data_IF_457231815292
#
_entry.id   IF_457231815292
#
_cell.length_a   1.000
_cell.length_b   1.000
_cell.length_c   1.000
_cell.angle_alpha   90.00
_cell.angle_beta   90.00
_cell.angle_gamma   90.00
#
_symmetry.space_group_name_H-M   'P 1'
#
loop_
_entity.id
_entity.type
_entity.pdbx_description
1 polymer ?
#
# COMPACT_ATOMS: atom_id res chain seq x y z
N UNK A 1 -18.86 -14.06 3.60
CA UNK A 1 -20.07 -13.87 3.59
C UNK A 1 -20.89 -14.87 2.79
N UNK A 2 -20.60 -15.59 1.83
CA UNK A 2 -21.17 -16.60 0.98
C UNK A 2 -22.35 -16.11 0.39
N UNK A 3 -22.38 -14.94 -0.05
CA UNK A 3 -23.56 -14.23 -1.10
C UNK A 3 -22.63 -14.07 -2.27
N UNK A 4 -23.66 -13.84 -3.55
CA UNK A 4 -22.77 -13.63 -4.81
C UNK A 4 -22.70 -11.71 -4.60
N UNK A 5 -22.05 -11.59 -5.58
CA UNK A 5 -21.22 -10.20 -5.20
C UNK A 5 -22.70 -9.42 -5.70
N UNK A 6 -23.34 -9.60 -6.88
CA UNK A 6 -24.47 -8.53 -6.94
C UNK A 6 -25.90 -8.49 -5.92
N UNK A 7 -25.30 -9.19 -4.33
CA UNK A 7 -26.47 -8.35 -3.55
C UNK A 7 -25.10 -7.83 -2.88
N UNK A 8 -23.83 -7.88 -2.76
CA UNK A 8 -23.33 -6.51 -1.95
C UNK A 8 -23.42 -5.05 -2.80
N UNK A 9 -23.92 -3.96 -2.19
CA UNK A 9 -23.61 -2.67 -2.28
C UNK A 9 -22.87 -1.56 -1.92
N UNK A 10 -21.54 -1.05 -2.51
CA UNK A 10 -20.92 -0.34 -1.77
C UNK A 10 -21.12 1.09 -2.17
N UNK A 11 -21.57 1.77 -1.31
CA UNK A 11 -21.65 3.17 -1.49
C UNK A 11 -20.46 4.01 -0.96
N UNK A 12 -19.71 4.88 -1.69
CA UNK A 12 -18.64 5.87 -1.70
C UNK A 12 -19.19 7.42 -2.00
N UNK A 13 -19.23 7.83 -0.99
CA UNK A 13 -19.93 9.49 -1.57
C UNK A 13 -18.04 10.33 -1.85
N UNK A 14 -17.57 10.44 -0.51
CA UNK A 14 -16.12 11.22 -0.02
C UNK A 14 -15.50 10.51 0.46
N UNK A 15 -14.08 11.03 0.43
CA UNK A 15 -13.49 10.46 1.36
C UNK A 15 -12.73 11.60 2.13
N UNK A 16 -12.34 11.57 3.36
CA UNK A 16 -11.70 12.66 3.72
C UNK A 16 -10.09 12.13 4.13
N UNK A 17 -9.73 12.17 2.55
CA UNK A 17 -8.04 11.64 2.24
C UNK A 17 -7.75 9.99 2.34
N UNK A 18 -6.68 9.68 1.46
CA UNK A 18 -6.99 8.23 1.25
C UNK A 18 -5.26 7.71 1.05
N UNK A 19 -4.77 8.60 0.18
CA UNK A 19 -3.54 8.68 0.00
C UNK A 19 -2.81 7.01 -0.28
N UNK A 20 -3.71 6.01 -1.08
CA UNK A 20 -2.96 4.99 -1.09
C UNK A 20 -3.85 3.80 0.19
N UNK A 21 -3.35 4.45 1.33
CA UNK A 21 -4.27 3.81 2.70
C UNK A 21 -5.08 3.61 2.56
N UNK A 22 -5.99 3.59 1.81
CA UNK A 22 -7.55 3.19 1.53
C UNK A 22 -8.05 1.96 0.36
N UNK A 23 -6.63 2.38 -0.21
CA UNK A 23 -7.21 1.32 -1.38
C UNK A 23 -7.02 -0.03 -1.11
N UNK A 24 -6.65 -0.70 -0.57
CA UNK A 24 -6.83 -2.51 -0.07
C UNK A 24 -6.91 -1.95 1.68
N UNK A 25 -6.46 -1.28 2.31
CA UNK A 25 -6.67 -2.06 3.55
C UNK A 25 -7.60 -1.91 4.44
N UNK A 26 -8.77 -0.79 4.06
CA UNK A 26 -10.17 -0.85 3.96
C UNK A 26 -10.70 -1.96 4.15
N UNK A 27 -10.46 -2.61 3.69
CA UNK A 27 -11.01 -3.90 3.44
C UNK A 27 -11.25 -5.23 4.31
N UNK A 28 -10.05 -5.26 5.27
CA UNK A 28 -10.40 -5.81 6.72
C UNK A 28 -11.66 -5.28 7.38
N UNK A 29 -11.12 -4.09 7.85
CA UNK A 29 -12.57 -3.18 8.28
C UNK A 29 -13.98 -2.94 7.67
N UNK A 30 -14.21 -3.28 6.73
CA UNK A 30 -15.10 -3.71 6.09
C UNK A 30 -15.86 -4.66 5.87
N UNK A 31 -14.75 -5.98 6.14
CA UNK A 31 -15.24 -7.03 6.08
C UNK A 31 -15.72 -7.65 7.43
N UNK A 32 -15.03 -7.31 8.57
CA UNK A 32 -15.31 -7.43 9.90
C UNK A 32 -16.55 -6.76 9.95
N UNK A 33 -16.79 -5.27 9.76
CA UNK A 33 -18.36 -4.49 10.01
C UNK A 33 -18.95 -5.94 9.28
N UNK A 34 -19.34 -6.16 7.95
CA UNK A 34 -20.13 -7.21 7.31
C UNK A 34 -20.98 -8.14 8.00
N UNK A 35 -19.36 -8.94 8.21
CA UNK A 35 -19.94 -9.88 9.23
C UNK A 35 -20.65 -10.16 10.76
N UNK A 36 -19.95 -8.52 11.20
CA UNK A 36 -20.79 -8.51 12.68
C UNK A 36 -22.20 -8.30 12.06
N UNK A 37 -22.53 -7.16 11.11
CA UNK A 37 -23.64 -6.84 10.85
C UNK A 37 -24.39 -8.05 10.26
N UNK A 38 -23.98 -9.37 9.84
CA UNK A 38 -24.74 -10.55 9.47
C UNK A 38 -25.43 -11.15 10.71
N UNK A 39 -24.48 -11.26 11.78
CA UNK A 39 -24.59 -12.16 12.79
C UNK A 39 -25.30 -11.26 14.20
N UNK A 40 -25.36 -9.75 13.99
CA UNK A 40 -26.20 -9.29 14.91
C UNK A 40 -27.57 -8.84 14.13
N UNK A 41 -27.83 -9.00 12.99
CA UNK A 41 -29.29 -8.67 12.29
C UNK A 41 -29.20 -7.53 12.14
N UNK A 42 -28.47 -6.43 12.40
CA UNK A 42 -28.66 -4.87 12.65
C UNK A 42 -27.50 -4.23 11.99
N UNK A 43 -27.46 -2.84 11.27
CA UNK A 43 -26.57 -2.19 10.56
C UNK A 43 -25.37 -1.93 12.09
N UNK A 44 -24.48 -1.99 11.68
CA UNK A 44 -22.56 -2.03 12.13
C UNK A 44 -22.15 -1.01 11.60
N UNK A 45 -21.69 -0.10 12.51
CA UNK A 45 -20.58 1.40 12.24
C UNK A 45 -19.64 0.66 12.72
N UNK A 46 -18.68 0.66 11.94
CA UNK A 46 -16.84 0.52 12.83
C UNK A 46 -16.35 1.81 12.15
N UNK A 47 -15.45 2.67 13.38
CA UNK A 47 -14.66 3.59 13.22
C UNK A 47 -13.71 3.70 14.08
N UNK A 48 -12.36 3.30 13.36
CA UNK A 48 -11.09 3.11 14.10
C UNK A 48 -10.87 3.94 14.89
N UNK A 49 -10.27 3.99 16.11
CA UNK A 49 -9.48 5.44 16.63
C UNK A 49 -7.92 5.20 15.82
N UNK A 50 -7.17 6.02 16.26
CA UNK A 50 -6.17 6.80 15.54
C UNK A 50 -5.15 5.70 15.69
N UNK A 51 -4.83 5.62 16.66
CA UNK A 51 -3.81 4.19 17.36
C UNK A 51 -4.13 2.98 16.54
N UNK A 52 -4.84 2.38 16.86
CA UNK A 52 -5.87 1.10 15.72
C UNK A 52 -5.41 1.19 14.61
N UNK A 53 -5.85 2.66 13.99
CA UNK A 53 -5.95 2.68 12.39
C UNK A 53 -4.08 2.37 11.87
N UNK A 54 -3.83 2.97 12.95
CA UNK A 54 -1.90 3.17 12.72
C UNK A 54 -1.45 1.58 13.14
N UNK A 55 -1.49 1.27 13.80
CA UNK A 55 -1.23 -0.15 14.34
C UNK A 55 -1.86 -1.48 13.02
N UNK A 56 -2.96 -0.75 12.63
CA UNK A 56 -3.71 -2.30 11.96
C UNK A 56 -3.54 -2.17 10.27
N UNK A 57 -3.27 -0.76 9.80
CA UNK A 57 -3.76 -0.47 8.34
C UNK A 57 -2.34 -0.33 7.74
N UNK A 58 -1.67 -0.53 8.46
CA UNK A 58 0.16 -0.53 8.16
C UNK A 58 0.61 1.29 7.15
N UNK A 59 1.42 1.28 6.27
CA UNK A 59 1.37 2.16 5.55
C UNK A 59 2.94 2.44 4.56
N UNK A 60 3.79 2.97 4.57
CA UNK A 60 4.87 3.47 3.24
C UNK A 60 5.94 2.28 3.30
N UNK A 61 6.27 1.29 2.43
CA UNK A 61 7.13 -0.02 2.34
C UNK A 61 8.45 1.38 3.41
N UNK A 62 9.25 0.64 4.26
CA UNK A 62 11.02 0.59 4.45
C UNK A 62 11.24 0.43 2.91
N UNK A 63 12.37 1.22 3.11
CA UNK A 63 13.30 0.65 2.09
C UNK A 63 14.87 1.00 2.13
N UNK A 64 15.28 -0.11 2.12
CA UNK A 64 16.76 -0.31 2.20
C UNK A 64 17.51 -0.70 0.50
N UNK A 65 18.67 0.45 0.60
CA UNK A 65 19.32 0.88 -1.01
C UNK A 65 20.54 0.54 -1.16
N UNK A 66 21.20 -0.84 -1.80
CA UNK A 66 22.66 -0.42 -1.74
C UNK A 66 22.89 -0.15 -3.12
N UNK A 67 23.92 0.65 -3.22
CA UNK A 67 24.27 0.96 -4.74
C UNK A 67 25.80 1.11 -5.04
N UNK A 68 26.43 1.04 -6.35
CA UNK A 68 27.59 1.29 -6.39
C UNK A 68 27.37 2.26 -7.69
N UNK A 69 28.13 3.14 -7.73
CA UNK A 69 27.99 4.33 -8.63
C UNK A 69 29.39 4.75 -9.48
N UNK A 70 29.48 4.51 -11.08
CA UNK A 70 30.21 4.89 -11.54
C UNK A 70 30.34 6.76 -12.09
N UNK A 71 31.38 7.12 -12.47
CA UNK A 71 31.39 8.62 -12.89
C UNK A 71 32.86 8.69 -13.22
N UNK A 72 32.46 9.63 -13.90
CA UNK A 72 34.18 10.61 -14.85
C UNK A 72 34.23 11.35 -13.80
N UNK A 73 35.78 12.36 -14.11
CA UNK A 73 36.25 13.28 -13.98
C UNK A 73 35.50 14.39 -13.49
N UNK A 74 34.76 14.67 -14.70
CA UNK A 74 33.26 15.77 -14.63
C UNK A 74 32.39 15.72 -14.21
N UNK A 75 32.08 14.29 -13.10
CA UNK A 75 30.93 14.21 -12.52
C UNK A 75 29.62 13.44 -13.23
N UNK A 76 30.16 13.27 -14.83
CA UNK A 76 28.72 12.25 -15.24
C UNK A 76 28.68 11.41 -15.03
N UNK A 77 27.74 10.37 -14.33
CA UNK A 77 27.26 9.11 -14.41
C UNK A 77 27.62 8.10 -15.02
N UNK A 78 28.01 7.21 -15.43
CA UNK A 78 28.51 6.30 -16.46
C UNK A 78 28.04 4.76 -16.70
N UNK A 79 27.90 4.14 -14.89
CA UNK A 79 27.25 3.12 -14.77
C UNK A 79 26.38 3.14 -13.31
N UNK A 80 25.42 2.54 -13.19
CA UNK A 80 25.35 2.49 -11.71
C UNK A 80 24.72 0.42 -11.67
N UNK A 81 25.00 0.21 -10.39
CA UNK A 81 24.13 -1.02 -10.06
C UNK A 81 23.41 -0.69 -8.59
N UNK A 82 22.91 -1.35 -8.47
CA UNK A 82 21.71 -1.05 -7.20
C UNK A 82 20.83 -2.11 -6.65
N UNK A 83 20.98 -2.16 -5.69
CA UNK A 83 19.87 -3.08 -5.07
C UNK A 83 18.95 -2.99 -4.25
N UNK A 84 17.65 -2.98 -4.27
CA UNK A 84 16.77 -2.44 -3.68
C UNK A 84 15.92 -3.53 -2.84
N UNK A 85 16.13 -3.24 -1.43
CA UNK A 85 14.85 -4.04 -0.52
C UNK A 85 13.91 -3.48 -0.20
N UNK A 86 12.41 -3.99 0.31
CA UNK A 86 11.53 -3.39 0.68
C UNK A 86 10.64 -3.95 2.11
N UNK A 87 10.76 -3.43 2.69
CA UNK A 87 9.77 -4.50 3.94
C UNK A 87 8.39 -4.34 3.66
N UNK A 88 7.85 -5.56 3.19
CA UNK A 88 6.61 -5.85 2.85
C UNK A 88 5.40 -6.40 3.75
N UNK A 89 5.85 -6.56 4.97
CA UNK A 89 5.44 -7.04 6.00
C UNK A 89 5.17 -8.46 6.12
N UNK A 90 3.95 -8.66 6.78
CA UNK A 90 3.34 -9.95 6.12
C UNK A 90 2.70 -10.67 5.48
N UNK A 91 2.26 -9.67 4.66
CA UNK A 91 1.55 -9.94 3.09
C UNK A 91 1.56 -9.74 2.04
N UNK A 92 1.57 -9.80 1.07
CA UNK A 92 1.86 -9.49 -0.25
C UNK A 92 1.42 -8.15 -0.42
N UNK A 93 -0.18 -8.12 -0.08
CA UNK A 93 -0.43 -6.71 -0.77
C UNK A 93 0.10 -6.26 -2.20
N UNK A 94 -0.15 -4.66 -2.22
CA UNK A 94 0.14 -4.34 -3.29
C UNK A 94 2.07 -3.73 -3.45
N UNK A 95 2.66 -4.48 -2.68
CA UNK A 95 4.50 -4.59 -2.37
C UNK A 95 5.26 -4.78 -3.41
N UNK A 96 4.65 -5.78 -4.46
CA UNK A 96 5.09 -6.18 -5.17
C UNK A 96 5.53 -4.92 -6.96
N UNK A 97 4.25 -4.40 -6.70
CA UNK A 97 3.98 -3.35 -7.99
C UNK A 97 4.60 -1.65 -7.23
N UNK A 98 4.85 -1.64 -6.41
CA UNK A 98 5.52 -0.70 -5.23
C UNK A 98 6.95 -1.14 -5.65
N UNK A 99 7.84 -2.33 -5.43
CA UNK A 99 8.99 -2.19 -6.37
C UNK A 99 9.06 -1.99 -7.61
N UNK A 100 8.22 -2.67 -8.15
CA UNK A 100 8.54 -2.22 -9.96
C UNK A 100 8.70 -1.08 -9.92
N UNK A 101 7.64 -0.24 -9.50
CA UNK A 101 7.65 1.07 -10.02
C UNK A 101 8.93 1.72 -9.09
N UNK A 102 10.05 1.46 -7.87
CA UNK A 102 10.57 1.96 -7.38
C UNK A 102 11.78 1.61 -8.64
N UNK A 103 11.55 0.61 -9.39
CA UNK A 103 12.38 0.74 -10.16
C UNK A 103 12.70 1.08 -11.67
N UNK A 104 11.18 1.47 -11.90
CA UNK A 104 11.37 2.31 -13.04
C UNK A 104 11.56 3.75 -12.84
N UNK A 105 11.05 4.25 -11.49
CA UNK A 105 11.76 5.15 -11.40
C UNK A 105 13.16 6.26 -11.16
N UNK A 106 13.93 5.18 -10.53
CA UNK A 106 14.80 4.92 -9.95
C UNK A 106 15.81 6.14 -10.91
N UNK A 107 16.53 6.04 -12.18
CA UNK A 107 16.65 6.89 -12.72
C UNK A 107 16.57 8.63 -12.85
N UNK A 108 15.53 8.75 -12.36
CA UNK A 108 14.62 9.90 -12.20
C UNK A 108 15.12 10.59 -12.91
N UNK A 109 15.40 11.78 -13.41
CA UNK A 109 15.84 12.87 -14.68
C UNK A 109 17.28 12.73 -15.17
N UNK A 110 17.84 11.30 -14.75
CA UNK A 110 19.12 11.14 -15.28
C UNK A 110 19.52 10.14 -16.44
N UNK A 111 20.73 10.57 -17.25
CA UNK A 111 20.25 9.40 -17.98
C UNK A 111 21.84 9.03 -18.00
N UNK A 112 21.50 7.47 -17.03
CA UNK A 112 22.52 6.59 -16.61
C UNK A 112 22.77 5.18 -17.17
#
# INVERSE_FOLDING_TARGET
MGVPSNKIVIKVKRLGGGFGGKETRSIFMSCAAAVAAKKVQKPVKLVLDRDDDMQITGGRHPFLGKYKVGFNGDGKILALDLKLYSNAGWSVDISELVMKFALYTVTNAYNV
#
